data_IF_509148518486
#
_entry.id   IF_509148518486
#
_cell.length_a   1.000
_cell.length_b   1.000
_cell.length_c   1.000
_cell.angle_alpha   90.00
_cell.angle_beta   90.00
_cell.angle_gamma   90.00
#
_symmetry.space_group_name_H-M   'P 1'
#
loop_
_entity.id
_entity.type
_entity.pdbx_description
1 polymer ?
#
# COMPACT_ATOMS: atom_id res chain seq x y z
N UNK A 1 9.52 25.05 31.54
CA UNK A 1 8.87 24.85 30.32
C UNK A 1 10.02 24.25 29.02
N UNK A 2 9.57 23.73 28.37
CA UNK A 2 10.57 23.45 27.18
C UNK A 2 10.96 24.49 26.46
N UNK A 3 12.27 24.69 26.21
CA UNK A 3 12.47 26.01 25.64
C UNK A 3 11.97 25.77 23.98
N UNK A 4 11.21 26.37 23.04
CA UNK A 4 10.85 26.23 21.82
C UNK A 4 11.79 27.09 21.18
N UNK A 5 12.58 26.33 20.13
CA UNK A 5 13.16 27.46 19.13
C UNK A 5 12.82 28.07 18.47
N UNK A 6 13.10 29.44 18.71
CA UNK A 6 12.44 30.59 17.67
C UNK A 6 12.84 30.57 16.25
N UNK A 7 11.77 30.89 15.17
CA UNK A 7 12.27 30.15 13.71
C UNK A 7 12.84 30.94 13.58
N UNK A 8 14.19 31.05 12.30
CA UNK A 8 15.03 31.67 12.38
C UNK A 8 14.63 32.59 10.83
N UNK A 9 13.09 32.57 10.41
CA UNK A 9 12.93 33.34 9.52
C UNK A 9 11.41 33.12 9.46
N UNK A 10 10.20 34.03 9.58
CA UNK A 10 8.76 33.98 8.92
C UNK A 10 8.83 32.62 8.27
N UNK A 11 8.66 32.09 6.79
CA UNK A 11 8.86 31.83 5.72
C UNK A 11 9.11 30.08 6.07
N UNK A 12 10.33 30.08 7.50
CA UNK A 12 10.57 28.62 8.01
C UNK A 12 9.26 28.51 9.19
N UNK A 13 9.16 29.61 9.70
CA UNK A 13 7.71 29.31 10.56
C UNK A 13 6.33 28.74 10.07
N UNK A 14 6.24 29.40 8.58
CA UNK A 14 4.87 28.92 8.10
C UNK A 14 5.23 27.67 7.06
N UNK A 15 6.29 27.09 7.03
CA UNK A 15 6.78 25.67 6.40
C UNK A 15 6.32 24.89 7.09
N UNK A 16 6.55 25.06 9.01
CA UNK A 16 6.51 24.12 10.03
C UNK A 16 5.52 24.27 10.38
N UNK A 17 4.35 25.56 10.35
CA UNK A 17 2.61 25.17 10.27
C UNK A 17 2.03 24.23 9.08
N UNK A 18 2.29 24.38 8.25
CA UNK A 18 1.87 24.05 6.85
C UNK A 18 2.09 22.27 7.03
N UNK A 19 3.14 21.83 7.54
CA UNK A 19 3.67 20.35 7.79
C UNK A 19 2.25 19.62 8.44
N UNK A 20 1.70 18.92 7.11
CA UNK A 20 0.45 18.32 7.88
C UNK A 20 0.63 16.71 8.54
N UNK A 21 0.13 16.48 9.90
CA UNK A 21 0.57 15.27 10.27
C UNK A 21 0.32 13.88 10.10
N UNK A 22 -1.27 14.00 9.24
CA UNK A 22 -2.15 12.99 8.59
C UNK A 22 -2.13 13.55 7.14
N UNK A 23 -3.18 12.93 6.24
CA UNK A 23 -3.60 13.44 5.03
C UNK A 23 -2.22 13.76 3.60
N UNK A 24 -1.06 13.40 4.01
CA UNK A 24 0.01 13.97 3.24
C UNK A 24 0.02 13.84 2.02
N UNK A 25 0.81 13.81 1.19
CA UNK A 25 0.34 13.87 -0.45
C UNK A 25 0.59 12.62 -0.82
N UNK A 26 1.94 12.17 -0.28
CA UNK A 26 2.49 10.52 -0.22
C UNK A 26 1.44 10.04 -0.17
N UNK A 27 0.53 9.70 1.57
CA UNK A 27 -0.12 8.93 2.06
C UNK A 27 -1.74 9.09 1.14
N UNK A 28 -1.86 10.35 0.62
CA UNK A 28 -2.97 10.46 0.06
C UNK A 28 -3.35 9.54 -1.50
N UNK A 29 -1.92 9.90 -2.10
CA UNK A 29 -1.89 8.87 -3.18
C UNK A 29 -1.53 7.43 -3.33
N UNK A 30 -1.21 6.58 -2.18
CA UNK A 30 -0.98 5.74 -2.09
C UNK A 30 -2.43 5.04 -1.19
N UNK A 31 -3.05 5.70 -1.22
CA UNK A 31 -4.69 5.43 -0.36
C UNK A 31 -5.66 4.90 -1.37
N UNK A 32 -5.57 6.00 -2.22
CA UNK A 32 -6.07 6.32 -4.04
C UNK A 32 -5.77 5.23 -4.78
N UNK A 33 -4.56 4.52 -4.47
CA UNK A 33 -4.00 3.67 -5.53
C UNK A 33 -4.68 2.48 -5.16
N UNK A 34 -4.50 1.91 -3.67
CA UNK A 34 -4.57 0.84 -3.00
C UNK A 34 -6.54 0.65 -3.24
N UNK A 35 -6.99 2.01 -2.38
CA UNK A 35 -8.30 1.80 -3.13
C UNK A 35 -9.23 1.53 -4.02
N UNK A 36 -8.42 1.87 -5.24
CA UNK A 36 -8.77 1.82 -7.15
C UNK A 36 -8.41 0.41 -7.11
N UNK A 37 -7.64 -0.41 -6.62
CA UNK A 37 -7.35 -2.09 -6.75
C UNK A 37 -8.01 -2.35 -5.61
N UNK A 38 -9.41 -2.30 -5.23
CA UNK A 38 -10.23 -3.00 -4.39
C UNK A 38 -9.79 -3.43 -3.08
N UNK A 39 -8.58 -2.89 -2.70
CA UNK A 39 -8.34 -2.79 -1.50
C UNK A 39 -9.08 -2.36 -0.23
N UNK A 40 -9.41 -2.58 1.11
CA UNK A 40 -10.28 -1.78 1.94
C UNK A 40 -9.73 -1.49 3.04
N UNK A 41 -9.32 -0.60 3.82
CA UNK A 41 -8.41 -0.22 5.05
C UNK A 41 -8.99 0.83 6.07
N UNK A 42 -8.43 0.72 6.92
CA UNK A 42 -8.45 2.13 8.17
C UNK A 42 -7.79 2.76 7.96
N UNK A 43 -8.06 4.35 8.21
CA UNK A 43 -7.06 5.42 7.94
C UNK A 43 -6.66 5.86 9.20
N UNK A 44 -5.62 6.14 9.48
CA UNK A 44 -5.09 6.43 11.22
C UNK A 44 -5.88 6.15 12.36
N UNK A 45 -5.46 4.81 12.16
CA UNK A 45 -6.48 3.59 12.74
C UNK A 45 -5.52 3.27 13.76
N UNK A 46 -6.08 3.19 15.39
CA UNK A 46 -5.75 3.75 16.61
C UNK A 46 -5.18 2.04 16.76
N UNK A 47 -4.36 1.44 17.16
CA UNK A 47 -4.12 0.39 17.61
C UNK A 47 -3.90 0.21 19.25
N UNK A 48 -4.45 -0.28 20.22
CA UNK A 48 -3.84 -0.72 21.27
C UNK A 48 -3.67 -1.78 21.80
N UNK A 49 -2.67 -2.01 21.75
CA UNK A 49 -1.53 -3.01 21.95
C UNK A 49 -1.31 -3.07 23.52
N UNK A 50 -0.28 -4.37 23.88
CA UNK A 50 -0.08 -4.47 24.98
C UNK A 50 1.28 -3.62 25.17
N UNK A 51 1.15 -2.28 26.19
CA UNK A 51 1.94 -1.32 26.35
C UNK A 51 2.37 -0.57 25.14
N UNK A 52 2.02 0.08 24.32
CA UNK A 52 2.05 0.98 23.26
C UNK A 52 0.24 1.08 22.52
N UNK A 53 0.63 2.30 22.00
CA UNK A 53 -0.48 2.32 21.36
C UNK A 53 0.11 3.32 19.97
N UNK A 54 -0.30 2.47 18.77
CA UNK A 54 -0.05 2.68 17.87
C UNK A 54 -1.24 3.39 16.84
N UNK A 55 -0.55 3.73 15.59
CA UNK A 55 -1.37 4.54 14.89
C UNK A 55 -0.75 4.35 13.04
N UNK A 56 -0.83 3.55 12.43
CA UNK A 56 -0.63 3.58 11.40
C UNK A 56 -1.28 4.36 10.51
N UNK A 57 -0.52 4.71 9.59
CA UNK A 57 -1.42 5.99 8.47
C UNK A 57 -2.43 4.83 7.59
N UNK A 58 -2.09 4.20 7.41
CA UNK A 58 -2.97 2.68 6.76
C UNK A 58 -3.02 1.43 7.58
N UNK A 59 -4.19 1.01 7.81
CA UNK A 59 -4.17 -0.39 8.40
C UNK A 59 -5.64 -1.20 7.99
N UNK A 60 -4.85 -2.46 7.64
CA UNK A 60 -5.58 -3.59 7.16
C UNK A 60 -5.72 -4.32 8.10
N UNK A 61 -6.27 -4.43 9.17
CA UNK A 61 -7.09 -5.11 10.58
C UNK A 61 -7.27 -6.78 10.25
N UNK A 62 -7.86 -6.82 9.17
CA UNK A 62 -8.53 -8.13 9.32
C UNK A 62 -7.23 -9.31 8.75
N UNK A 63 -5.91 -8.19 7.82
CA UNK A 63 -5.07 -9.00 7.34
C UNK A 63 -3.53 -9.03 8.44
N UNK A 64 -3.61 -7.80 9.55
CA UNK A 64 -2.77 -7.58 10.85
C UNK A 64 -2.01 -6.99 10.17
N UNK A 65 -1.83 -6.03 8.94
CA UNK A 65 -1.09 -5.16 8.15
C UNK A 65 -0.51 -4.08 8.40
N UNK A 66 0.47 -3.42 8.84
CA UNK A 66 0.21 -2.16 9.31
C UNK A 66 1.52 -1.43 8.22
N UNK A 67 0.69 -0.08 7.77
CA UNK A 67 1.46 1.04 6.56
C UNK A 67 1.59 1.88 7.12
N UNK A 68 3.30 2.57 7.55
CA UNK A 68 3.35 4.07 7.61
C UNK A 68 3.69 4.55 6.23
N UNK A 69 3.73 5.88 6.44
CA UNK A 69 4.37 6.73 4.94
C UNK A 69 5.45 7.22 5.89
N UNK A 70 6.38 7.15 5.80
CA UNK A 70 7.40 8.12 6.76
C UNK A 70 8.15 9.51 5.86
N UNK A 71 7.65 10.57 6.22
CA UNK A 71 8.63 11.89 5.78
C UNK A 71 10.10 11.53 5.93
N UNK A 72 11.26 12.14 5.15
CA UNK A 72 12.39 11.76 4.94
C UNK A 72 13.30 12.67 6.25
N UNK A 73 12.40 13.91 6.54
CA UNK A 73 13.32 14.64 7.45
C UNK A 73 12.83 14.32 9.12
N UNK A 74 11.45 13.97 9.46
CA UNK A 74 10.88 13.41 10.84
C UNK A 74 11.55 12.02 11.30
N UNK A 75 11.92 11.04 10.18
CA UNK A 75 12.24 9.64 10.57
C UNK A 75 13.40 9.43 10.14
N UNK A 76 14.62 10.62 9.75
CA UNK A 76 15.83 10.20 9.81
C UNK A 76 16.43 8.78 8.47
N UNK A 77 15.80 9.45 6.95
CA UNK A 77 15.99 8.97 6.00
C UNK A 77 17.26 8.39 5.90
N UNK A 78 17.91 7.54 5.77
CA UNK A 78 19.36 7.14 5.02
C UNK A 78 19.31 8.04 3.94
N UNK A 79 18.77 8.33 2.86
CA UNK A 79 19.31 8.82 1.35
C UNK A 79 18.87 10.32 1.54
N UNK A 80 17.55 10.55 2.44
CA UNK A 80 17.18 12.19 2.37
C UNK A 80 17.33 12.77 3.74
N UNK A 81 18.09 12.27 4.72
CA UNK A 81 17.39 12.82 6.33
C UNK A 81 19.02 13.59 6.16
N UNK A 82 18.35 14.99 6.15
CA UNK A 82 18.79 16.16 6.26
C UNK A 82 19.18 16.29 7.67
N UNK A 83 20.50 16.79 8.22
CA UNK A 83 20.48 17.14 9.54
C UNK A 83 20.47 19.01 10.29
N UNK A 84 19.54 19.25 10.84
CA UNK A 84 19.05 20.42 10.83
C UNK A 84 20.83 21.50 11.16
N UNK A 85 21.05 22.04 10.39
CA UNK A 85 22.25 22.85 10.42
C UNK A 85 22.06 23.89 11.02
N UNK A 86 20.57 24.61 12.23
CA UNK A 86 20.80 25.40 13.28
C UNK A 86 19.59 24.33 14.86
N UNK A 87 19.70 24.77 15.37
CA UNK A 87 18.73 24.87 16.44
C UNK A 87 19.02 23.25 16.64
N UNK A 88 20.34 22.12 16.59
CA UNK A 88 20.78 21.29 16.87
C UNK A 88 20.09 20.17 18.04
N UNK A 89 20.77 21.53 18.97
CA UNK A 89 20.35 21.11 20.52
C UNK A 89 18.72 20.42 20.29
N UNK A 90 17.77 21.01 19.79
CA UNK A 90 16.78 21.11 19.85
C UNK A 90 16.15 19.50 18.60
N UNK A 91 16.62 19.81 17.74
CA UNK A 91 16.54 18.56 16.78
C UNK A 91 17.15 17.37 16.70
N UNK A 92 18.33 17.16 17.15
CA UNK A 92 18.83 16.05 17.34
C UNK A 92 18.16 15.25 18.55
N UNK A 93 17.51 15.60 19.50
CA UNK A 93 16.99 14.98 20.70
C UNK A 93 15.63 14.54 20.16
N UNK A 94 14.71 15.15 19.44
CA UNK A 94 13.74 15.25 18.85
C UNK A 94 13.74 13.91 17.63
N UNK A 95 14.32 14.18 16.95
CA UNK A 95 14.79 12.75 15.71
C UNK A 95 15.09 11.45 16.29
N UNK A 96 15.74 11.68 17.22
CA UNK A 96 15.82 10.26 17.73
C UNK A 96 15.16 9.91 18.25
N UNK A 97 14.35 10.82 19.28
CA UNK A 97 12.96 10.48 20.15
C UNK A 97 11.82 9.34 18.94
N UNK A 98 11.72 10.30 17.73
CA UNK A 98 10.82 9.80 17.08
C UNK A 98 11.27 8.26 16.35
N UNK A 99 12.89 8.32 15.98
CA UNK A 99 13.22 6.71 15.66
C UNK A 99 12.97 6.10 16.89
N UNK A 100 13.20 5.80 17.77
CA UNK A 100 13.09 5.55 19.14
C UNK A 100 11.59 4.76 18.91
N UNK A 101 10.88 5.72 18.92
CA UNK A 101 8.99 5.50 19.08
C UNK A 101 8.74 4.80 17.78
N UNK A 102 9.49 4.86 16.56
CA UNK A 102 9.14 4.04 15.38
C UNK A 102 9.35 2.84 15.57
N UNK A 103 10.61 2.13 16.26
CA UNK A 103 11.30 1.49 16.80
C UNK A 103 10.33 0.52 17.36
N UNK A 104 9.86 1.09 18.85
CA UNK A 104 9.20 0.31 19.57
C UNK A 104 7.59 0.09 19.11
N UNK A 105 7.46 1.41 17.98
CA UNK A 105 5.74 0.76 16.98
C UNK A 105 6.03 -0.55 16.63
N UNK A 106 6.94 -0.42 15.95
CA UNK A 106 7.50 -1.96 15.23
C UNK A 106 7.41 -3.43 15.94
N UNK A 107 8.22 -3.13 17.08
CA UNK A 107 8.07 -4.12 17.58
C UNK A 107 7.19 -4.39 18.65
N UNK A 108 6.03 -3.15 19.21
CA UNK A 108 4.94 -3.75 19.71
C UNK A 108 4.11 -4.44 18.51
N UNK A 109 4.15 -4.12 17.39
CA UNK A 109 3.01 -4.58 16.00
C UNK A 109 3.38 -6.09 15.82
N UNK A 110 5.04 -6.30 15.80
CA UNK A 110 5.41 -7.76 15.48
C UNK A 110 5.24 -8.68 16.50
N UNK A 111 5.00 -8.76 17.83
CA UNK A 111 4.79 -8.87 18.90
C UNK A 111 3.73 -9.37 19.23
N UNK A 112 2.37 -8.28 18.62
CA UNK A 112 1.36 -8.59 18.66
C UNK A 112 0.91 -9.41 17.10
N UNK A 113 1.36 -9.93 16.06
CA UNK A 113 1.09 -10.15 15.39
C UNK A 113 0.33 -9.68 14.00
N UNK A 114 1.27 -8.41 13.92
CA UNK A 114 1.11 -7.97 13.06
C UNK A 114 2.33 -7.49 12.33
N UNK A 115 2.34 -7.44 10.42
CA UNK A 115 3.10 -7.08 9.85
C UNK A 115 3.27 -5.41 9.43
N UNK A 116 4.35 -5.54 9.33
CA UNK A 116 4.91 -3.69 9.66
C UNK A 116 5.13 -3.30 7.93
N UNK A 117 4.75 -2.59 7.41
CA UNK A 117 5.03 -2.22 5.85
C UNK A 117 5.63 -0.49 6.45
N UNK A 118 6.81 -0.33 6.39
CA UNK A 118 7.69 1.39 5.92
C UNK A 118 7.78 1.79 4.89
N UNK A 119 7.34 2.98 4.21
CA UNK A 119 7.53 3.57 2.70
C UNK A 119 7.88 4.64 3.25
N UNK A 120 9.24 5.20 2.62
CA UNK A 120 9.57 6.14 2.50
C UNK A 120 8.31 7.70 1.22
N UNK A 121 8.72 8.51 2.29
CA UNK A 121 7.87 9.63 1.03
C UNK A 121 8.46 10.08 -0.30
N UNK A 122 9.71 9.30 -0.26
CA UNK A 122 9.71 10.22 -1.46
C UNK A 122 10.25 8.54 -2.61
N UNK A 123 9.38 7.70 -2.15
CA UNK A 123 9.59 6.11 -3.08
C UNK A 123 8.57 6.27 -3.46
N UNK A 124 8.57 6.04 -5.01
CA UNK A 124 7.72 6.09 -6.56
C UNK A 124 6.40 5.19 -6.00
N UNK A 125 5.43 5.34 -6.38
CA UNK A 125 4.08 5.17 -6.05
C UNK A 125 4.03 3.90 -6.18
N UNK A 126 4.22 3.31 -7.45
CA UNK A 126 3.82 2.23 -7.72
C UNK A 126 4.82 0.74 -6.69
N UNK A 127 6.18 1.11 -6.34
CA UNK A 127 6.77 0.14 -5.24
C UNK A 127 6.28 0.65 -4.30
N UNK A 128 5.49 1.49 -3.53
CA UNK A 128 4.92 1.33 -2.35
C UNK A 128 3.90 0.61 -2.38
N UNK A 129 3.02 0.70 -3.56
CA UNK A 129 1.54 -0.24 -4.06
C UNK A 129 2.50 -1.69 -4.06
N UNK A 130 3.09 -2.15 -4.45
CA UNK A 130 4.17 -3.34 -4.71
C UNK A 130 4.02 -4.03 -3.37
N UNK A 131 4.93 -2.95 -2.55
CA UNK A 131 5.47 -3.31 -1.43
C UNK A 131 3.91 -3.88 -0.08
N UNK A 132 2.80 -3.20 -0.49
CA UNK A 132 2.07 -3.46 0.55
C UNK A 132 1.25 -4.55 0.15
N UNK A 133 1.28 -4.57 -1.09
CA UNK A 133 0.59 -5.89 -1.85
C UNK A 133 1.21 -7.23 -1.25
N UNK A 134 2.79 -6.98 -1.72
CA UNK A 134 3.58 -8.52 -1.20
C UNK A 134 3.24 -8.45 0.44
N UNK A 135 3.15 -7.99 1.25
CA UNK A 135 2.49 -8.04 2.48
C UNK A 135 1.29 -8.64 2.64
N UNK A 136 0.39 -8.12 2.14
CA UNK A 136 -0.91 -8.68 2.21
C UNK A 136 -1.04 -9.53 1.86
N UNK A 137 -0.21 -10.17 0.67
CA UNK A 137 -0.20 -11.81 0.20
C UNK A 137 0.68 -12.33 0.96
N UNK A 138 1.38 -11.91 1.33
CA UNK A 138 2.59 -12.88 2.73
C UNK A 138 1.14 -13.53 3.92
N UNK A 139 0.60 -11.80 4.16
CA UNK A 139 -0.39 -12.04 5.44
C UNK A 139 -1.20 -13.84 5.50
N UNK A 140 -1.12 -14.08 4.45
CA UNK A 140 -1.97 -15.63 4.02
C UNK A 140 -3.67 -15.46 4.33
N UNK A 141 -4.24 -14.19 4.75
CA UNK A 141 -5.17 -13.92 5.53
C UNK A 141 -6.48 -13.34 4.68
N UNK A 142 -7.43 -14.35 4.42
CA UNK A 142 -8.45 -13.76 3.37
C UNK A 142 -8.62 -12.14 3.62
N UNK A 143 -9.02 -11.02 2.38
CA UNK A 143 -9.72 -10.16 2.57
C UNK A 143 -11.59 -9.85 2.69
N UNK A 144 -11.68 -9.66 3.69
CA UNK A 144 -13.47 -9.52 3.56
C UNK A 144 -13.64 -8.41 2.48
N UNK A 145 -14.61 -9.13 1.34
CA UNK A 145 -15.13 -8.08 0.17
C UNK A 145 -14.33 -8.26 -1.28
N UNK A 146 -13.29 -9.11 -1.06
CA UNK A 146 -12.87 -8.87 -2.44
C UNK A 146 -13.15 -10.31 -2.97
N UNK A 147 -14.67 -10.10 -3.44
CA UNK A 147 -14.50 -10.94 -4.79
C UNK A 147 -13.82 -11.04 -5.53
N UNK A 148 -13.14 -12.82 -5.33
CA UNK A 148 -12.26 -13.72 -6.42
C UNK A 148 -12.79 -12.66 -7.89
N UNK A 149 -11.61 -12.77 -8.66
CA UNK A 149 -11.95 -12.83 -10.39
C UNK A 149 -12.51 -13.47 -10.69
N UNK A 150 -13.62 -13.65 -10.93
CA UNK A 150 -14.24 -14.90 -11.85
C UNK A 150 -13.62 -15.06 -13.26
N UNK A 151 -13.13 -16.12 -12.83
CA UNK A 151 -12.16 -16.97 -14.37
C UNK A 151 -13.66 -16.87 -14.96
N UNK A 152 -13.28 -16.33 -16.32
CA UNK A 152 -14.72 -16.68 -17.22
C UNK A 152 -14.26 -17.67 -17.56
N UNK A 153 -16.17 -18.49 -17.41
CA UNK A 153 -15.74 -19.96 -17.80
C UNK A 153 -15.39 -19.91 -19.57
N UNK A 154 -14.89 -21.06 -19.96
CA UNK A 154 -14.48 -21.09 -20.89
C UNK A 154 -16.23 -21.55 -21.85
N UNK A 155 -16.79 -20.56 -22.62
CA UNK A 155 -17.39 -20.78 -23.74
C UNK A 155 -17.72 -22.00 -24.08
N UNK A 156 -18.49 -23.11 -23.97
CA UNK A 156 -18.94 -24.16 -24.35
C UNK A 156 -19.06 -23.75 -26.19
N UNK A 157 -18.06 -24.58 -26.66
CA UNK A 157 -18.10 -24.25 -28.11
C UNK A 157 -19.20 -25.19 -28.46
N UNK A 158 -19.79 -24.28 -29.71
CA UNK A 158 -21.67 -25.17 -30.25
C UNK A 158 -20.78 -25.95 -30.89
N UNK A 159 -21.43 -27.43 -30.61
CA UNK A 159 -21.31 -28.16 -31.52
C UNK A 159 -21.69 -28.25 -32.78
N UNK A 160 -21.24 -28.10 -33.72
CA UNK A 160 -21.35 -28.42 -35.18
C UNK A 160 -22.44 -29.31 -35.54
N UNK A 161 -23.26 -28.97 -36.32
CA UNK A 161 -24.18 -29.72 -36.11
C UNK A 161 -24.12 -30.85 -37.78
N UNK A 162 -23.20 -32.25 -37.67
CA UNK A 162 -22.95 -32.65 -38.67
C UNK A 162 -24.07 -33.14 -39.71
N UNK A 163 -24.60 -32.40 -40.88
CA UNK A 163 -25.51 -32.57 -41.65
C UNK A 163 -24.93 -34.18 -42.96
N UNK A 164 -25.97 -35.18 -42.42
CA UNK A 164 -25.46 -36.52 -42.93
C UNK A 164 -25.71 -36.06 -44.58
N UNK A 165 -24.69 -36.58 -45.68
CA UNK A 165 -24.50 -36.14 -47.19
C UNK A 165 -25.54 -37.99 -47.44
N UNK A 166 -26.44 -37.13 -48.21
CA UNK A 166 -27.35 -38.68 -49.18
C UNK A 166 -26.29 -38.93 -50.27
N UNK A 167 -26.07 -40.12 -50.54
CA UNK A 167 -25.56 -40.86 -51.41
C UNK A 167 -26.56 -41.27 -52.40
N UNK A 168 -26.81 -40.30 -53.53
CA UNK A 168 -27.80 -40.91 -54.58
C UNK A 168 -26.61 -41.46 -56.17
N UNK A 169 -26.94 -42.61 -56.22
CA UNK A 169 -26.25 -43.23 -57.44
C UNK A 169 -27.16 -42.55 -58.22
N UNK A 170 -26.54 -42.13 -59.53
CA UNK A 170 -27.13 -42.26 -60.70
C UNK A 170 -26.43 -42.70 -62.22
N UNK A 171 -26.42 -43.54 -62.84
CA UNK A 171 -25.50 -44.25 -63.83
C UNK A 171 -26.24 -44.02 -65.40
N UNK A 172 -25.03 -43.37 -66.51
CA UNK A 172 -25.37 -43.23 -67.50
C UNK A 172 -24.33 -42.96 -68.14
N UNK A 173 -23.37 -43.50 -68.71
CA UNK A 173 -23.36 -44.01 -69.95
C UNK A 173 -23.36 -43.55 -71.34
N UNK A 174 -22.14 -43.42 -71.75
CA UNK A 174 -21.74 -43.24 -72.64
C UNK A 174 -22.00 -42.41 -74.25
N UNK A 175 -21.56 -42.32 -75.42
CA UNK A 175 -20.07 -42.06 -75.66
C UNK A 175 -19.78 -41.39 -76.85
N UNK A 176 -18.51 -40.84 -77.48
CA UNK A 176 -18.02 -40.86 -79.08
C UNK A 176 -17.44 -38.97 -78.97
N UNK A 177 -16.39 -39.26 -80.02
CA UNK A 177 -15.87 -38.17 -81.11
C UNK A 177 -14.42 -38.08 -80.28
#
# INVERSE_FOLDING_TARGET
MADYPHPSSPGRSANMRANRRTDTKPEMALRRALHGQGYRYRKDYRLDLEGARVRPDIAFTARRVAVFVDGCFWHACPEHGTKPASNTWYWGPKLTRNVERDRAADAALLAAGWQVVRIWEHEHLDAAVAAVIAALTASGRPQPGRLAPSVPEPRAGAAGATTADRVGEDLGMRPNG
#
